data_IF_326471304168
#
_entry.id   IF_326471304168
#
_cell.length_a   1.000
_cell.length_b   1.000
_cell.length_c   1.000
_cell.angle_alpha   90.00
_cell.angle_beta   90.00
_cell.angle_gamma   90.00
#
_symmetry.space_group_name_H-M   'P 1'
#
loop_
_entity.id
_entity.type
_entity.pdbx_description
1 polymer ?
2 non-polymer ?
3 non-polymer ?
4 water ?
#
# COMPACT_ATOMS: atom_id res chain seq x y z
N UNK A 1 -4.66 -4.08 -5.08
CA UNK A 1 -5.63 -5.13 -4.71
C UNK A 1 -7.01 -4.88 -5.34
N UNK A 2 -7.33 -3.64 -5.71
CA UNK A 2 -8.64 -3.22 -6.24
C UNK A 2 -8.50 -1.86 -6.95
N UNK A 3 -9.60 -1.25 -7.45
CA UNK A 3 -9.50 -0.13 -8.40
C UNK A 3 -8.91 1.17 -7.80
N UNK A 4 -8.99 1.33 -6.47
CA UNK A 4 -8.36 2.47 -5.78
C UNK A 4 -6.86 2.33 -5.88
N UNK A 5 -6.35 1.15 -5.54
CA UNK A 5 -4.90 0.84 -5.62
C UNK A 5 -4.43 0.89 -7.07
N UNK A 6 -5.26 0.48 -8.02
CA UNK A 6 -4.93 0.57 -9.47
C UNK A 6 -4.67 2.04 -9.91
N UNK A 7 -5.57 2.95 -9.55
CA UNK A 7 -5.39 4.39 -9.92
C UNK A 7 -4.12 4.92 -9.23
N UNK A 8 -3.98 4.65 -7.94
CA UNK A 8 -2.81 5.13 -7.16
C UNK A 8 -1.51 4.65 -7.81
N UNK A 9 -1.41 3.37 -8.16
CA UNK A 9 -0.22 2.79 -8.81
C UNK A 9 0.06 3.49 -10.14
N UNK A 10 -0.96 3.74 -10.92
CA UNK A 10 -0.77 4.39 -12.25
C UNK A 10 -0.13 5.79 -12.04
N UNK A 11 -0.58 6.51 -11.02
CA UNK A 11 0.01 7.85 -10.70
C UNK A 11 1.43 7.67 -10.21
N UNK A 12 1.70 6.75 -9.26
CA UNK A 12 3.05 6.59 -8.72
C UNK A 12 4.06 6.21 -9.79
N UNK A 13 3.69 5.33 -10.71
CA UNK A 13 4.68 4.74 -11.67
C UNK A 13 5.11 5.77 -12.69
N UNK A 14 4.32 6.80 -12.97
CA UNK A 14 4.65 7.76 -14.04
C UNK A 14 4.84 9.18 -13.52
N UNK A 15 4.24 9.54 -12.38
CA UNK A 15 4.11 10.97 -11.97
C UNK A 15 4.79 11.24 -10.64
N UNK A 16 5.72 10.42 -10.18
CA UNK A 16 6.44 10.71 -8.92
C UNK A 16 7.95 10.55 -9.13
N UNK A 17 8.67 11.38 -8.37
CA UNK A 17 10.16 11.29 -8.26
C UNK A 17 10.46 11.31 -6.76
N UNK A 18 11.69 10.93 -6.42
CA UNK A 18 12.18 11.09 -5.03
C UNK A 18 12.93 12.44 -4.98
N UNK A 19 12.44 13.37 -4.17
CA UNK A 19 13.08 14.70 -4.01
C UNK A 19 13.86 14.69 -2.70
N UNK A 20 15.07 15.24 -2.72
CA UNK A 20 15.92 15.36 -1.49
C UNK A 20 16.34 16.83 -1.32
N UNK A 21 15.97 17.42 -0.19
CA UNK A 21 16.40 18.78 0.23
C UNK A 21 17.28 18.56 1.49
N UNK A 22 17.72 19.67 2.10
CA UNK A 22 18.49 19.64 3.38
C UNK A 22 17.60 19.21 4.53
N UNK A 23 16.27 19.19 4.31
CA UNK A 23 15.27 18.83 5.34
C UNK A 23 14.81 17.38 5.19
N UNK A 24 15.31 16.59 4.22
CA UNK A 24 14.96 15.19 4.06
C UNK A 24 14.65 14.73 2.64
N UNK A 25 14.23 13.49 2.54
CA UNK A 25 13.71 12.83 1.32
C UNK A 25 12.18 12.87 1.34
N UNK A 26 11.57 13.28 0.22
CA UNK A 26 10.10 13.44 0.07
C UNK A 26 9.64 12.76 -1.21
N UNK A 27 8.47 12.15 -1.15
CA UNK A 27 7.67 11.87 -2.35
C UNK A 27 7.38 13.23 -2.99
N UNK A 28 7.57 13.32 -4.31
CA UNK A 28 7.27 14.56 -5.07
C UNK A 28 6.39 14.16 -6.25
N UNK A 29 5.24 14.79 -6.37
CA UNK A 29 4.27 14.60 -7.47
C UNK A 29 4.58 15.55 -8.62
N UNK A 30 4.86 14.98 -9.81
CA UNK A 30 4.98 15.76 -11.05
C UNK A 30 3.59 15.99 -11.62
N UNK A 31 3.22 17.19 -12.05
CA UNK A 31 1.83 17.50 -12.46
C UNK A 31 1.75 17.67 -13.99
N UNK A 32 2.68 18.41 -14.59
CA UNK A 32 2.74 18.61 -16.07
C UNK A 32 4.09 19.25 -16.39
N UNK A 33 4.56 19.07 -17.63
CA UNK A 33 5.80 19.70 -18.13
C UNK A 33 6.92 19.43 -17.09
N UNK A 34 7.57 20.46 -16.52
CA UNK A 34 8.67 20.22 -15.54
C UNK A 34 8.19 20.74 -14.16
N UNK A 35 6.88 20.82 -13.97
CA UNK A 35 6.26 21.40 -12.75
C UNK A 35 5.87 20.26 -11.81
N UNK A 36 6.27 20.35 -10.55
CA UNK A 36 5.98 19.36 -9.52
C UNK A 36 5.55 20.10 -8.24
N UNK A 37 5.12 19.33 -7.24
CA UNK A 37 4.72 19.90 -5.93
C UNK A 37 5.44 19.15 -4.82
N UNK A 38 5.56 19.81 -3.68
CA UNK A 38 6.25 19.24 -2.49
C UNK A 38 5.72 20.02 -1.29
N UNK A 39 5.68 19.44 -0.07
CA UNK A 39 5.32 20.27 1.09
C UNK A 39 6.29 21.43 1.30
N UNK A 40 5.72 22.59 1.72
CA UNK A 40 6.52 23.82 1.87
C UNK A 40 7.61 23.62 2.94
N UNK A 41 7.33 22.80 3.96
CA UNK A 41 8.35 22.50 5.01
C UNK A 41 9.58 21.74 4.47
N UNK A 42 9.58 21.26 3.24
CA UNK A 42 10.81 20.72 2.60
C UNK A 42 11.86 21.81 2.40
N UNK A 43 11.50 23.11 2.43
CA UNK A 43 12.43 24.26 2.27
C UNK A 43 13.26 24.14 0.98
N UNK A 44 12.59 24.10 -0.15
CA UNK A 44 13.26 23.97 -1.46
C UNK A 44 14.16 25.18 -1.66
N UNK A 45 15.40 24.95 -2.13
CA UNK A 45 16.34 26.04 -2.44
C UNK A 45 16.60 26.18 -3.92
N UNK A 46 17.81 26.62 -4.28
CA UNK A 46 18.21 26.87 -5.68
C UNK A 46 18.58 25.54 -6.38
N UNK A 47 18.94 24.52 -5.58
CA UNK A 47 19.37 23.18 -6.05
C UNK A 47 18.59 22.12 -5.22
N UNK A 48 18.12 21.08 -5.90
CA UNK A 48 17.40 19.94 -5.25
C UNK A 48 17.96 18.66 -5.89
N UNK A 49 17.88 17.53 -5.20
CA UNK A 49 18.24 16.21 -5.80
C UNK A 49 16.92 15.55 -6.22
N UNK A 50 16.87 15.04 -7.45
CA UNK A 50 15.69 14.40 -8.05
C UNK A 50 16.18 12.99 -8.44
N UNK A 51 15.73 11.95 -7.74
CA UNK A 51 16.21 10.56 -7.99
C UNK A 51 17.74 10.56 -7.92
N UNK A 52 18.31 11.26 -6.94
CA UNK A 52 19.77 11.35 -6.59
C UNK A 52 20.59 12.08 -7.65
N UNK A 53 19.97 12.88 -8.51
CA UNK A 53 20.67 13.72 -9.52
C UNK A 53 20.52 15.20 -9.14
N UNK A 54 21.64 15.90 -9.13
CA UNK A 54 21.68 17.35 -8.82
C UNK A 54 20.91 18.11 -9.90
N UNK A 55 19.90 18.88 -9.49
CA UNK A 55 18.92 19.54 -10.41
C UNK A 55 18.75 21.02 -9.98
N UNK A 56 18.91 21.94 -10.92
CA UNK A 56 18.64 23.36 -10.67
C UNK A 56 17.14 23.58 -10.55
N UNK A 57 16.76 24.38 -9.58
CA UNK A 57 15.35 24.83 -9.41
C UNK A 57 15.17 26.10 -10.24
N UNK A 58 14.32 26.07 -11.27
CA UNK A 58 14.08 27.24 -12.15
C UNK A 58 13.12 28.22 -11.47
N UNK A 59 12.18 27.74 -10.65
CA UNK A 59 11.23 28.59 -9.92
C UNK A 59 10.69 27.78 -8.76
N UNK A 60 10.37 28.42 -7.65
CA UNK A 60 9.70 27.76 -6.50
C UNK A 60 8.76 28.77 -5.83
N UNK A 61 7.49 28.42 -5.67
CA UNK A 61 6.50 29.32 -5.09
C UNK A 61 5.74 28.61 -3.96
N UNK A 62 5.86 29.13 -2.74
CA UNK A 62 5.12 28.63 -1.57
C UNK A 62 3.74 29.24 -1.60
N UNK A 63 2.72 28.47 -1.86
CA UNK A 63 1.35 29.00 -2.04
C UNK A 63 0.75 29.46 -0.71
N UNK A 64 -0.03 30.55 -0.78
CA UNK A 64 -0.82 31.07 0.35
C UNK A 64 -2.19 31.43 -0.21
N UNK A 65 -3.24 31.34 0.58
CA UNK A 65 -4.57 31.79 0.12
C UNK A 65 -4.66 33.33 0.14
N UNK A 66 -5.83 33.83 -0.28
CA UNK A 66 -5.95 35.30 -0.50
C UNK A 66 -6.12 36.03 0.83
N UNK A 67 -6.34 35.32 1.93
CA UNK A 67 -6.17 35.85 3.33
C UNK A 67 -4.69 35.80 3.77
N UNK A 68 -3.74 35.40 2.92
CA UNK A 68 -2.29 35.38 3.23
C UNK A 68 -2.10 34.31 4.32
N UNK A 69 -2.86 33.20 4.23
CA UNK A 69 -2.69 32.02 5.12
C UNK A 69 -1.92 30.90 4.38
N UNK A 70 -0.93 30.30 5.03
CA UNK A 70 -0.16 29.15 4.49
C UNK A 70 -1.14 28.10 3.91
N UNK A 71 -0.80 27.55 2.72
CA UNK A 71 -1.45 26.31 2.17
C UNK A 71 -0.54 25.07 2.24
N UNK A 72 0.75 25.23 2.55
CA UNK A 72 1.73 24.13 2.75
C UNK A 72 2.10 23.44 1.44
N UNK A 73 1.74 24.04 0.28
CA UNK A 73 2.12 23.50 -1.05
C UNK A 73 3.18 24.43 -1.62
N UNK A 74 4.31 23.87 -2.02
CA UNK A 74 5.28 24.61 -2.88
C UNK A 74 5.22 24.00 -4.30
N UNK A 75 5.06 24.86 -5.30
CA UNK A 75 5.11 24.50 -6.73
C UNK A 75 6.53 24.74 -7.19
N UNK A 76 7.16 23.74 -7.76
CA UNK A 76 8.60 23.78 -8.16
C UNK A 76 8.69 23.55 -9.66
N UNK A 77 9.40 24.39 -10.39
CA UNK A 77 9.74 24.06 -11.78
C UNK A 77 11.19 23.58 -11.82
N UNK A 78 11.43 22.41 -12.36
CA UNK A 78 12.72 21.70 -12.30
C UNK A 78 13.46 21.88 -13.63
N UNK A 79 14.79 22.10 -13.59
CA UNK A 79 15.62 22.08 -14.83
C UNK A 79 15.97 20.63 -15.22
N UNK A 80 14.94 19.92 -15.61
CA UNK A 80 14.98 18.48 -15.94
C UNK A 80 14.85 18.36 -17.46
N UNK A 81 15.44 17.30 -18.02
CA UNK A 81 15.48 17.07 -19.47
C UNK A 81 14.27 16.27 -19.96
N UNK A 82 13.23 16.12 -19.14
CA UNK A 82 12.10 15.24 -19.46
C UNK A 82 10.84 15.84 -18.81
N UNK A 83 9.71 15.82 -19.51
CA UNK A 83 8.41 16.28 -18.99
C UNK A 83 7.67 15.14 -18.28
N UNK A 84 6.87 15.49 -17.30
CA UNK A 84 5.87 14.60 -16.70
C UNK A 84 4.66 14.45 -17.63
N UNK A 85 4.06 13.28 -17.59
CA UNK A 85 2.69 13.08 -18.11
C UNK A 85 1.80 14.19 -17.50
N UNK A 86 0.97 14.81 -18.30
CA UNK A 86 0.05 15.86 -17.85
C UNK A 86 -1.11 15.18 -17.13
N UNK A 87 -1.23 15.40 -15.82
CA UNK A 87 -2.33 14.81 -15.00
C UNK A 87 -3.28 15.90 -14.48
N UNK A 88 -3.21 17.12 -15.02
CA UNK A 88 -4.08 18.20 -14.47
C UNK A 88 -5.56 17.86 -14.58
N UNK A 89 -6.00 17.05 -15.52
CA UNK A 89 -7.44 16.70 -15.66
C UNK A 89 -7.89 15.77 -14.53
N UNK A 90 -6.99 15.26 -13.71
CA UNK A 90 -7.35 14.44 -12.51
C UNK A 90 -7.47 15.29 -11.24
N UNK A 91 -7.24 16.59 -11.32
CA UNK A 91 -7.29 17.50 -10.14
C UNK A 91 -8.71 18.02 -9.96
N UNK A 92 -9.21 17.99 -8.72
CA UNK A 92 -10.51 18.59 -8.40
C UNK A 92 -10.53 20.10 -8.63
N UNK A 93 -11.70 20.62 -9.00
CA UNK A 93 -11.86 22.07 -9.19
C UNK A 93 -12.19 22.80 -7.87
N UNK A 94 -12.82 22.11 -6.92
CA UNK A 94 -13.29 22.77 -5.66
C UNK A 94 -12.95 21.94 -4.42
N UNK A 95 -12.97 22.62 -3.27
CA UNK A 95 -12.79 21.97 -1.96
C UNK A 95 -13.91 20.96 -1.77
N UNK A 96 -13.60 19.79 -1.23
CA UNK A 96 -14.60 18.72 -1.08
C UNK A 96 -14.14 17.71 -0.05
N UNK A 97 -15.08 16.86 0.35
CA UNK A 97 -14.87 15.61 1.12
C UNK A 97 -14.87 14.43 0.13
N UNK A 98 -14.27 13.30 0.52
CA UNK A 98 -14.08 12.13 -0.37
C UNK A 98 -14.34 10.85 0.41
N UNK A 99 -14.76 9.81 -0.32
CA UNK A 99 -14.70 8.44 0.26
C UNK A 99 -13.54 7.64 -0.36
N UNK A 100 -13.02 6.72 0.45
CA UNK A 100 -12.20 5.57 0.03
C UNK A 100 -10.95 6.11 -0.67
N UNK A 101 -10.08 6.81 0.06
CA UNK A 101 -8.82 7.35 -0.50
C UNK A 101 -7.65 6.42 -0.18
N UNK A 102 -6.61 6.53 -0.99
CA UNK A 102 -5.32 5.84 -0.82
C UNK A 102 -4.26 6.92 -0.68
N UNK A 103 -3.33 6.70 0.23
CA UNK A 103 -2.09 7.49 0.40
C UNK A 103 -0.93 6.64 -0.11
N UNK A 104 -0.18 7.16 -1.09
CA UNK A 104 0.92 6.41 -1.73
C UNK A 104 2.26 7.14 -1.56
N UNK A 105 3.29 6.41 -1.18
CA UNK A 105 4.61 6.95 -0.82
C UNK A 105 5.66 6.17 -1.58
N UNK A 106 6.65 6.87 -2.11
CA UNK A 106 7.81 6.20 -2.70
C UNK A 106 9.08 6.93 -2.28
N UNK A 107 9.84 6.33 -1.36
CA UNK A 107 11.16 6.89 -0.95
C UNK A 107 12.13 5.72 -0.79
N UNK A 108 13.41 6.01 -0.53
CA UNK A 108 14.42 4.97 -0.10
C UNK A 108 13.93 4.19 1.15
N UNK A 109 13.28 4.83 2.11
CA UNK A 109 12.78 4.25 3.40
C UNK A 109 11.49 3.43 3.16
N UNK A 110 10.57 3.95 2.33
CA UNK A 110 9.22 3.35 2.07
C UNK A 110 8.98 3.24 0.57
N UNK A 111 9.59 2.27 -0.17
CA UNK A 111 9.33 2.09 -1.59
C UNK A 111 8.02 1.34 -1.81
N UNK A 112 7.23 1.79 -2.82
CA UNK A 112 6.04 1.05 -3.27
C UNK A 112 5.11 0.86 -2.09
N UNK A 113 4.90 1.91 -1.30
CA UNK A 113 4.00 1.89 -0.13
C UNK A 113 2.63 2.47 -0.50
N UNK A 114 1.55 1.73 -0.22
CA UNK A 114 0.14 2.16 -0.47
C UNK A 114 -0.66 1.93 0.79
N UNK A 115 -1.40 2.92 1.25
CA UNK A 115 -2.18 2.85 2.53
C UNK A 115 -3.64 3.21 2.23
N UNK A 116 -4.61 2.31 2.47
CA UNK A 116 -6.01 2.66 2.34
C UNK A 116 -6.41 3.47 3.58
N UNK A 117 -6.60 4.77 3.42
CA UNK A 117 -6.87 5.67 4.60
C UNK A 117 -8.36 5.86 4.84
N UNK A 118 -9.24 5.49 3.92
CA UNK A 118 -10.69 5.56 4.06
C UNK A 118 -11.20 6.94 3.78
N UNK A 119 -12.16 7.35 4.60
CA UNK A 119 -12.92 8.62 4.43
C UNK A 119 -12.02 9.85 4.65
N UNK A 120 -12.13 10.83 3.77
CA UNK A 120 -11.34 12.08 3.85
C UNK A 120 -12.28 13.27 4.10
N UNK A 121 -12.08 13.98 5.22
CA UNK A 121 -12.88 15.15 5.63
C UNK A 121 -12.23 16.46 5.10
N UNK A 122 -13.03 17.35 4.54
CA UNK A 122 -12.59 18.75 4.34
C UNK A 122 -12.50 19.40 5.73
N UNK A 123 -11.32 19.37 6.32
CA UNK A 123 -11.09 19.78 7.73
C UNK A 123 -11.00 21.31 7.80
N UNK A 124 -10.35 21.92 6.80
CA UNK A 124 -10.19 23.38 6.70
C UNK A 124 -8.96 23.87 7.45
N UNK A 125 -9.19 24.55 8.58
CA UNK A 125 -8.10 25.16 9.35
C UNK A 125 -7.38 24.12 10.22
N UNK A 126 -6.05 24.19 10.24
CA UNK A 126 -5.16 23.37 11.08
C UNK A 126 -3.98 24.21 11.50
N UNK A 127 -3.66 24.17 12.78
CA UNK A 127 -2.36 24.67 13.28
C UNK A 127 -1.32 23.59 13.11
N UNK A 128 -0.61 23.67 12.00
CA UNK A 128 0.31 22.64 11.53
C UNK A 128 1.72 22.99 11.97
N UNK A 129 2.27 22.29 12.97
CA UNK A 129 3.64 22.63 13.45
C UNK A 129 3.76 24.07 13.94
N UNK A 130 2.70 24.62 14.51
CA UNK A 130 2.65 26.04 14.92
C UNK A 130 2.19 27.01 13.82
N UNK A 131 2.00 26.57 12.57
CA UNK A 131 1.72 27.50 11.46
C UNK A 131 0.24 27.40 11.09
N UNK A 132 -0.58 28.46 11.20
CA UNK A 132 -1.98 28.42 10.74
C UNK A 132 -2.01 28.03 9.25
N UNK A 133 -2.79 27.02 8.93
CA UNK A 133 -2.83 26.40 7.56
C UNK A 133 -4.30 26.24 7.15
N UNK A 134 -4.64 26.52 5.89
CA UNK A 134 -5.99 26.32 5.36
C UNK A 134 -6.04 25.17 4.32
N UNK A 135 -7.24 24.81 3.91
CA UNK A 135 -7.50 23.77 2.86
C UNK A 135 -6.90 22.42 3.25
N UNK A 136 -7.00 22.03 4.50
CA UNK A 136 -6.48 20.73 5.00
C UNK A 136 -7.58 19.67 4.89
N UNK A 137 -7.16 18.51 4.35
CA UNK A 137 -7.93 17.27 4.32
C UNK A 137 -7.46 16.41 5.50
N UNK A 138 -8.38 15.70 6.14
CA UNK A 138 -8.01 14.78 7.26
C UNK A 138 -8.53 13.37 7.02
N UNK A 139 -7.69 12.41 7.42
CA UNK A 139 -8.05 10.97 7.37
C UNK A 139 -7.59 10.35 8.68
N UNK A 140 -8.30 9.30 9.05
CA UNK A 140 -8.18 8.70 10.39
C UNK A 140 -7.22 7.56 10.19
N UNK A 141 -5.96 7.86 9.90
CA UNK A 141 -4.89 6.85 9.84
C UNK A 141 -3.68 7.41 10.55
N UNK A 142 -3.04 6.59 11.42
CA UNK A 142 -1.82 6.93 12.15
C UNK A 142 -0.55 6.93 11.27
N UNK A 143 -0.52 7.95 10.41
CA UNK A 143 0.62 8.26 9.51
C UNK A 143 1.87 8.68 10.32
N UNK A 144 3.04 8.44 9.75
CA UNK A 144 4.36 8.48 10.43
C UNK A 144 5.31 9.32 9.60
N UNK A 145 6.37 9.78 10.26
CA UNK A 145 7.52 10.43 9.61
C UNK A 145 7.90 9.56 8.41
N UNK A 146 8.22 10.20 7.29
CA UNK A 146 8.59 9.54 6.03
C UNK A 146 7.47 9.55 5.00
N UNK A 147 6.25 9.97 5.39
CA UNK A 147 5.08 9.93 4.48
C UNK A 147 4.81 11.31 3.87
N UNK A 148 5.55 12.36 4.27
CA UNK A 148 5.30 13.73 3.75
C UNK A 148 5.59 13.77 2.25
N UNK A 149 4.66 14.38 1.52
CA UNK A 149 4.74 14.45 0.06
C UNK A 149 3.92 13.31 -0.56
N UNK A 150 3.53 12.32 0.26
CA UNK A 150 2.75 11.18 -0.22
C UNK A 150 1.51 11.65 -0.95
N UNK A 151 1.12 10.95 -2.01
CA UNK A 151 0.00 11.38 -2.87
C UNK A 151 -1.30 10.77 -2.36
N UNK A 152 -2.31 11.61 -2.19
CA UNK A 152 -3.69 11.16 -1.82
C UNK A 152 -4.56 11.13 -3.06
N UNK A 153 -5.16 9.95 -3.34
CA UNK A 153 -5.98 9.74 -4.56
C UNK A 153 -7.30 9.09 -4.16
N UNK A 154 -8.29 9.30 -4.97
CA UNK A 154 -9.45 8.39 -5.02
C UNK A 154 -9.40 7.72 -6.40
N UNK A 155 -10.34 6.82 -6.70
CA UNK A 155 -10.54 6.42 -8.12
C UNK A 155 -10.81 7.70 -8.94
N UNK A 156 -9.91 8.02 -9.84
CA UNK A 156 -10.12 9.03 -10.86
C UNK A 156 -9.67 10.39 -10.42
N UNK A 157 -9.32 10.64 -9.14
CA UNK A 157 -8.86 12.00 -8.74
C UNK A 157 -7.58 11.97 -7.89
N UNK A 158 -6.71 12.94 -8.16
CA UNK A 158 -5.51 13.25 -7.31
C UNK A 158 -5.89 14.46 -6.47
N UNK A 159 -6.08 14.24 -5.13
CA UNK A 159 -6.81 15.27 -4.33
C UNK A 159 -5.86 16.02 -3.38
N UNK A 160 -4.66 15.55 -3.08
CA UNK A 160 -3.81 16.22 -2.07
C UNK A 160 -2.45 15.57 -1.90
N UNK A 161 -1.60 16.22 -1.12
CA UNK A 161 -0.28 15.67 -0.71
C UNK A 161 -0.22 15.71 0.83
N UNK A 162 0.23 14.61 1.41
CA UNK A 162 0.41 14.43 2.86
C UNK A 162 1.39 15.49 3.40
N UNK A 163 1.01 16.17 4.49
CA UNK A 163 1.85 17.26 5.09
C UNK A 163 2.04 17.08 6.61
N UNK A 164 1.33 16.17 7.26
CA UNK A 164 1.50 15.98 8.71
C UNK A 164 0.59 14.98 9.35
N UNK A 165 0.68 14.90 10.68
CA UNK A 165 -0.16 13.96 11.44
C UNK A 165 -0.06 14.25 12.90
N UNK A 166 -0.95 13.69 13.71
CA UNK A 166 -0.93 13.90 15.19
C UNK A 166 -0.81 12.55 15.92
N UNK A 167 -0.38 11.49 15.25
CA UNK A 167 -0.29 10.14 15.84
C UNK A 167 -1.50 9.28 15.58
N UNK A 168 -2.71 9.85 15.46
CA UNK A 168 -3.98 9.13 15.19
C UNK A 168 -4.62 9.53 13.84
N UNK A 169 -4.53 10.81 13.48
CA UNK A 169 -4.98 11.38 12.18
C UNK A 169 -3.78 11.81 11.33
N UNK A 170 -4.02 11.81 10.02
CA UNK A 170 -3.10 12.37 9.01
C UNK A 170 -3.78 13.50 8.30
N UNK A 171 -2.95 14.41 7.78
CA UNK A 171 -3.42 15.68 7.14
C UNK A 171 -2.71 15.87 5.77
N UNK A 172 -3.51 16.27 4.81
CA UNK A 172 -3.01 16.56 3.46
C UNK A 172 -3.41 17.98 3.08
N UNK A 173 -2.56 18.64 2.29
CA UNK A 173 -2.91 19.92 1.62
C UNK A 173 -3.67 19.61 0.35
N UNK A 174 -4.78 20.29 0.10
CA UNK A 174 -5.57 20.12 -1.15
C UNK A 174 -4.72 20.45 -2.36
N UNK A 175 -4.92 19.68 -3.43
CA UNK A 175 -4.51 20.14 -4.77
C UNK A 175 -5.80 20.56 -5.51
N UNK A 176 -5.76 21.71 -6.11
CA UNK A 176 -6.84 22.25 -6.92
C UNK A 176 -6.34 22.54 -8.34
N UNK A 177 -7.20 22.29 -9.32
CA UNK A 177 -6.87 22.54 -10.75
C UNK A 177 -6.34 23.97 -10.94
N UNK A 178 -6.95 24.95 -10.25
CA UNK A 178 -6.59 26.40 -10.41
C UNK A 178 -5.16 26.72 -10.01
N UNK A 179 -4.49 25.86 -9.23
CA UNK A 179 -3.08 26.08 -8.88
C UNK A 179 -2.16 25.94 -10.14
N UNK A 180 -2.61 25.28 -11.21
CA UNK A 180 -1.72 24.80 -12.30
C UNK A 180 -2.23 25.20 -13.69
N UNK A 181 -3.15 26.16 -13.74
CA UNK A 181 -3.49 26.87 -15.00
C UNK A 181 -2.21 27.65 -15.44
N UNK A 182 -1.87 27.60 -16.74
CA UNK A 182 -0.63 28.22 -17.33
C UNK A 182 -0.96 28.93 -18.65
N UNK B 2 11.65 -0.05 9.15
CA UNK B 2 12.91 -0.39 8.44
C UNK B 2 13.12 -1.90 8.32
N UNK B 3 13.35 -2.61 9.45
CA UNK B 3 13.41 -4.08 9.44
C UNK B 3 12.10 -4.68 8.90
N UNK B 4 10.96 -4.07 9.22
CA UNK B 4 9.61 -4.51 8.77
C UNK B 4 9.47 -4.52 7.26
N UNK B 5 9.76 -3.38 6.60
CA UNK B 5 9.75 -3.27 5.11
C UNK B 5 10.82 -4.17 4.48
N UNK B 6 12.05 -4.22 5.01
CA UNK B 6 13.07 -5.16 4.52
C UNK B 6 12.55 -6.61 4.58
N UNK B 7 11.98 -6.99 5.73
CA UNK B 7 11.49 -8.37 5.92
C UNK B 7 10.39 -8.70 4.88
N UNK B 8 9.43 -7.80 4.73
CA UNK B 8 8.32 -8.00 3.77
C UNK B 8 8.88 -8.14 2.36
N UNK B 9 9.88 -7.31 1.98
CA UNK B 9 10.50 -7.40 0.63
C UNK B 9 11.26 -8.71 0.44
N UNK B 10 11.97 -9.20 1.48
CA UNK B 10 12.77 -10.46 1.45
C UNK B 10 11.86 -11.67 1.21
N UNK B 11 10.71 -11.67 1.88
CA UNK B 11 9.68 -12.74 1.67
C UNK B 11 9.01 -12.59 0.28
N UNK B 12 8.68 -11.36 -0.12
CA UNK B 12 8.14 -11.07 -1.48
C UNK B 12 9.09 -11.66 -2.54
N UNK B 13 10.36 -11.28 -2.48
CA UNK B 13 11.35 -11.56 -3.56
C UNK B 13 11.60 -13.07 -3.73
N UNK B 14 11.75 -13.85 -2.67
CA UNK B 14 12.13 -15.27 -2.80
C UNK B 14 10.94 -16.24 -2.61
N UNK B 15 9.89 -15.83 -1.86
CA UNK B 15 8.82 -16.77 -1.43
C UNK B 15 7.43 -16.43 -1.99
N UNK B 16 7.25 -15.47 -2.88
CA UNK B 16 5.89 -15.11 -3.38
C UNK B 16 5.83 -15.31 -4.90
N UNK B 17 4.83 -16.04 -5.40
CA UNK B 17 4.61 -16.28 -6.85
C UNK B 17 3.19 -15.85 -7.21
N UNK B 18 2.93 -15.68 -8.51
CA UNK B 18 1.56 -15.39 -8.98
C UNK B 18 0.89 -16.73 -9.32
N UNK B 19 -0.19 -17.09 -8.62
CA UNK B 19 -0.95 -18.33 -8.92
C UNK B 19 -2.20 -17.95 -9.71
N UNK B 20 -2.53 -18.67 -10.78
CA UNK B 20 -3.79 -18.40 -11.50
C UNK B 20 -4.61 -19.71 -11.57
N UNK B 21 -5.81 -19.63 -10.98
CA UNK B 21 -6.83 -20.71 -11.01
C UNK B 21 -7.91 -20.31 -12.02
N UNK B 22 -8.95 -21.15 -12.11
CA UNK B 22 -10.16 -20.80 -12.90
C UNK B 22 -10.72 -19.44 -12.45
N UNK B 23 -10.47 -19.02 -11.20
CA UNK B 23 -11.03 -17.77 -10.63
C UNK B 23 -10.16 -16.53 -10.94
N UNK B 24 -8.95 -16.71 -11.42
CA UNK B 24 -8.05 -15.59 -11.72
C UNK B 24 -6.77 -15.64 -10.89
N UNK B 25 -6.18 -14.46 -10.64
CA UNK B 25 -4.82 -14.42 -10.07
C UNK B 25 -4.90 -14.16 -8.56
N UNK B 26 -3.98 -14.85 -7.88
CA UNK B 26 -3.83 -14.80 -6.42
C UNK B 26 -2.35 -14.70 -6.07
N UNK B 27 -2.06 -13.87 -5.07
CA UNK B 27 -0.73 -13.86 -4.45
C UNK B 27 -0.53 -15.21 -3.72
N UNK B 28 0.48 -15.97 -4.04
CA UNK B 28 0.70 -17.30 -3.44
C UNK B 28 2.01 -17.25 -2.63
N UNK B 29 2.00 -17.79 -1.41
CA UNK B 29 3.24 -17.95 -0.62
C UNK B 29 3.78 -19.36 -0.71
N UNK B 30 5.02 -19.52 -1.20
CA UNK B 30 5.76 -20.78 -1.09
C UNK B 30 6.43 -20.89 0.27
N UNK B 31 6.28 -22.02 0.94
CA UNK B 31 6.70 -22.20 2.35
C UNK B 31 8.01 -23.03 2.44
N UNK B 32 8.09 -24.12 1.71
CA UNK B 32 9.28 -25.03 1.67
C UNK B 32 9.09 -26.05 0.55
N UNK B 33 10.18 -26.66 0.07
CA UNK B 33 10.07 -27.73 -0.96
C UNK B 33 9.16 -27.22 -2.09
N UNK B 34 8.14 -27.99 -2.46
CA UNK B 34 7.16 -27.54 -3.50
C UNK B 34 5.78 -27.32 -2.84
N UNK B 35 5.81 -26.92 -1.58
CA UNK B 35 4.58 -26.68 -0.75
C UNK B 35 4.30 -25.19 -0.66
N UNK B 36 3.09 -24.77 -1.03
CA UNK B 36 2.66 -23.37 -1.02
C UNK B 36 1.25 -23.27 -0.42
N UNK B 37 0.84 -22.09 -0.08
CA UNK B 37 -0.54 -21.79 0.45
C UNK B 37 -1.22 -20.73 -0.39
N UNK B 38 -2.55 -20.83 -0.41
CA UNK B 38 -3.43 -19.92 -1.19
C UNK B 38 -4.78 -19.93 -0.45
N UNK B 39 -5.60 -18.87 -0.53
CA UNK B 39 -6.95 -18.94 0.05
C UNK B 39 -7.81 -20.05 -0.54
N UNK B 40 -8.61 -20.69 0.32
CA UNK B 40 -9.48 -21.82 -0.13
C UNK B 40 -10.42 -21.31 -1.25
N UNK B 41 -10.86 -20.05 -1.18
CA UNK B 41 -11.80 -19.51 -2.18
C UNK B 41 -11.18 -19.43 -3.58
N UNK B 42 -9.86 -19.65 -3.74
CA UNK B 42 -9.23 -19.66 -5.09
C UNK B 42 -9.68 -20.87 -5.92
N UNK B 43 -10.25 -21.89 -5.27
CA UNK B 43 -10.81 -23.08 -5.99
C UNK B 43 -9.72 -23.73 -6.84
N UNK B 44 -8.65 -24.15 -6.18
CA UNK B 44 -7.53 -24.87 -6.82
C UNK B 44 -8.03 -26.19 -7.43
N UNK B 45 -7.63 -26.40 -8.68
CA UNK B 45 -7.97 -27.63 -9.42
C UNK B 45 -6.82 -28.57 -9.55
N UNK B 46 -6.86 -29.35 -10.63
CA UNK B 46 -5.80 -30.35 -10.93
C UNK B 46 -4.57 -29.62 -11.49
N UNK B 47 -4.80 -28.51 -12.16
CA UNK B 47 -3.77 -27.71 -12.86
C UNK B 47 -3.88 -26.27 -12.35
N UNK B 48 -2.73 -25.63 -12.20
CA UNK B 48 -2.63 -24.20 -11.83
C UNK B 48 -1.53 -23.56 -12.69
N UNK B 49 -1.63 -22.24 -12.85
CA UNK B 49 -0.51 -21.48 -13.48
C UNK B 49 0.31 -20.81 -12.37
N UNK B 50 1.62 -21.01 -12.43
CA UNK B 50 2.59 -20.43 -11.46
C UNK B 50 3.51 -19.52 -12.28
N UNK B 51 3.38 -18.20 -12.13
CA UNK B 51 4.11 -17.21 -12.95
C UNK B 51 3.90 -17.54 -14.45
N UNK B 52 2.67 -17.87 -14.83
CA UNK B 52 2.21 -18.08 -16.23
C UNK B 52 2.67 -19.44 -16.77
N UNK B 53 3.24 -20.32 -15.94
CA UNK B 53 3.63 -21.69 -16.32
C UNK B 53 2.56 -22.69 -15.87
N UNK B 54 1.96 -23.43 -16.80
CA UNK B 54 1.03 -24.57 -16.52
C UNK B 54 1.74 -25.59 -15.60
N UNK B 55 1.15 -25.88 -14.41
CA UNK B 55 1.78 -26.67 -13.31
C UNK B 55 0.75 -27.66 -12.75
N UNK B 56 1.07 -28.94 -12.77
CA UNK B 56 0.22 -29.95 -12.10
C UNK B 56 0.22 -29.66 -10.61
N UNK B 57 -0.97 -29.68 -10.02
CA UNK B 57 -1.13 -29.72 -8.54
C UNK B 57 -1.21 -31.17 -8.07
N UNK B 58 -0.17 -31.63 -7.40
CA UNK B 58 -0.08 -33.05 -6.96
C UNK B 58 -1.03 -33.33 -5.79
N UNK B 59 -1.27 -32.31 -4.95
CA UNK B 59 -2.07 -32.46 -3.72
C UNK B 59 -2.62 -31.09 -3.37
N UNK B 60 -3.87 -31.04 -2.93
CA UNK B 60 -4.49 -29.82 -2.35
C UNK B 60 -5.27 -30.24 -1.11
N UNK B 61 -5.03 -29.53 -0.01
CA UNK B 61 -5.71 -29.77 1.29
C UNK B 61 -6.37 -28.47 1.78
N UNK B 62 -7.70 -28.43 1.77
CA UNK B 62 -8.51 -27.33 2.33
C UNK B 62 -8.50 -27.47 3.85
N UNK B 63 -7.66 -26.72 4.55
CA UNK B 63 -7.42 -26.95 5.99
C UNK B 63 -8.68 -26.68 6.84
N UNK B 64 -8.86 -27.57 7.83
CA UNK B 64 -9.87 -27.42 8.90
C UNK B 64 -9.20 -27.77 10.22
N UNK B 65 -9.65 -27.19 11.31
CA UNK B 65 -9.06 -27.46 12.65
C UNK B 65 -9.72 -28.68 13.30
N UNK B 66 -9.36 -28.95 14.54
CA UNK B 66 -9.83 -30.17 15.24
C UNK B 66 -11.28 -30.03 15.74
N UNK B 67 -11.89 -28.84 15.66
CA UNK B 67 -13.36 -28.64 15.82
C UNK B 67 -14.08 -28.94 14.50
N UNK B 68 -13.33 -29.33 13.44
CA UNK B 68 -13.87 -29.55 12.07
C UNK B 68 -14.46 -28.25 11.54
N UNK B 69 -13.74 -27.15 11.76
CA UNK B 69 -14.11 -25.80 11.26
C UNK B 69 -13.12 -25.33 10.19
N UNK B 70 -13.64 -24.75 9.14
CA UNK B 70 -12.84 -24.13 8.04
C UNK B 70 -11.78 -23.18 8.61
N UNK B 71 -10.57 -23.23 8.04
CA UNK B 71 -9.49 -22.22 8.28
C UNK B 71 -9.23 -21.33 7.03
N UNK B 72 -9.81 -21.64 5.88
CA UNK B 72 -9.75 -20.82 4.64
C UNK B 72 -8.34 -20.82 4.03
N UNK B 73 -7.46 -21.71 4.46
CA UNK B 73 -6.11 -21.93 3.82
C UNK B 73 -6.17 -23.24 3.08
N UNK B 74 -5.69 -23.26 1.86
CA UNK B 74 -5.42 -24.48 1.10
C UNK B 74 -3.91 -24.67 0.94
N UNK B 75 -3.38 -25.80 1.41
CA UNK B 75 -1.97 -26.19 1.20
C UNK B 75 -1.87 -26.96 -0.10
N UNK B 76 -1.01 -26.55 -1.01
CA UNK B 76 -0.81 -27.26 -2.31
C UNK B 76 0.62 -27.82 -2.39
N UNK B 77 0.76 -28.96 -3.07
CA UNK B 77 2.06 -29.59 -3.45
C UNK B 77 2.15 -29.49 -4.97
N UNK B 78 3.14 -28.75 -5.49
CA UNK B 78 3.24 -28.38 -6.92
C UNK B 78 4.23 -29.32 -7.65
N UNK B 79 3.91 -29.74 -8.88
CA UNK B 79 4.84 -30.49 -9.75
C UNK B 79 5.76 -29.50 -10.49
N UNK B 80 6.84 -29.05 -9.84
CA UNK B 80 7.81 -28.07 -10.42
C UNK B 80 9.22 -28.34 -9.89
N UNK B 81 10.23 -28.03 -10.72
CA UNK B 81 11.65 -28.34 -10.41
C UNK B 81 12.13 -27.43 -9.28
N UNK B 82 11.78 -26.15 -9.35
CA UNK B 82 12.17 -25.11 -8.35
C UNK B 82 11.67 -25.52 -6.96
N UNK B 83 12.56 -25.44 -5.97
CA UNK B 83 12.18 -25.59 -4.55
C UNK B 83 12.08 -24.19 -3.93
N UNK B 84 11.12 -23.96 -3.06
CA UNK B 84 10.98 -22.69 -2.31
C UNK B 84 12.01 -22.65 -1.17
N UNK B 85 12.58 -21.46 -0.94
CA UNK B 85 13.42 -21.15 0.26
C UNK B 85 12.61 -21.49 1.52
N UNK B 86 13.08 -22.39 2.41
CA UNK B 86 12.35 -22.77 3.64
C UNK B 86 12.21 -21.56 4.56
N UNK B 87 10.97 -21.18 4.90
CA UNK B 87 10.61 -20.07 5.81
C UNK B 87 9.79 -20.59 7.00
N UNK B 88 9.80 -21.92 7.22
CA UNK B 88 8.98 -22.49 8.33
C UNK B 88 9.39 -21.92 9.67
N UNK B 89 10.67 -21.55 9.84
CA UNK B 89 11.17 -20.94 11.09
C UNK B 89 10.63 -19.54 11.36
N UNK B 90 9.98 -18.88 10.37
CA UNK B 90 9.33 -17.57 10.55
C UNK B 90 7.83 -17.64 10.84
N UNK B 91 7.30 -18.87 10.94
CA UNK B 91 5.85 -19.08 11.22
C UNK B 91 5.64 -19.09 12.73
N UNK B 92 4.63 -18.35 13.22
CA UNK B 92 4.24 -18.38 14.63
C UNK B 92 3.86 -19.80 15.08
N UNK B 93 4.22 -20.10 16.34
CA UNK B 93 3.86 -21.42 16.94
C UNK B 93 2.44 -21.36 17.48
N UNK B 94 2.01 -20.17 17.92
CA UNK B 94 0.72 -19.96 18.63
C UNK B 94 -0.07 -18.81 18.01
N UNK B 95 -1.38 -18.78 18.29
CA UNK B 95 -2.28 -17.65 17.95
C UNK B 95 -1.85 -16.42 18.74
N UNK B 96 -1.90 -15.22 18.14
CA UNK B 96 -1.37 -13.99 18.79
C UNK B 96 -1.93 -12.73 18.11
N UNK B 97 -1.79 -11.59 18.80
CA UNK B 97 -2.01 -10.21 18.27
C UNK B 97 -0.63 -9.67 17.88
N UNK B 98 -0.60 -8.71 16.95
CA UNK B 98 0.65 -8.14 16.39
C UNK B 98 0.50 -6.63 16.18
N UNK B 99 1.65 -5.94 16.15
CA UNK B 99 1.70 -4.51 15.70
C UNK B 99 2.50 -4.36 14.43
N UNK B 100 2.23 -3.29 13.71
CA UNK B 100 3.13 -2.80 12.64
C UNK B 100 3.24 -3.87 11.55
N UNK B 101 2.11 -4.46 11.14
CA UNK B 101 2.12 -5.47 10.07
C UNK B 101 2.09 -4.83 8.66
N UNK B 102 2.61 -5.57 7.69
CA UNK B 102 2.62 -5.20 6.26
C UNK B 102 1.88 -6.32 5.50
N UNK B 103 0.99 -5.93 4.59
CA UNK B 103 0.34 -6.82 3.62
C UNK B 103 1.04 -6.62 2.28
N UNK B 104 1.54 -7.69 1.69
CA UNK B 104 2.35 -7.67 0.44
C UNK B 104 1.61 -8.40 -0.69
N UNK B 105 1.22 -7.62 -1.71
CA UNK B 105 0.41 -8.09 -2.88
C UNK B 105 1.33 -8.30 -4.07
N UNK B 106 1.15 -9.38 -4.80
CA UNK B 106 1.94 -9.64 -6.01
C UNK B 106 1.07 -10.35 -7.05
N UNK B 107 0.61 -9.58 -8.06
CA UNK B 107 -0.13 -10.16 -9.23
C UNK B 107 0.37 -9.47 -10.49
N UNK B 108 -0.14 -9.91 -11.63
CA UNK B 108 0.23 -9.23 -12.93
C UNK B 108 -0.21 -7.77 -12.88
N UNK B 109 -1.36 -7.49 -12.30
CA UNK B 109 -1.93 -6.13 -12.20
C UNK B 109 -1.26 -5.27 -11.11
N UNK B 110 -0.82 -5.92 -10.01
CA UNK B 110 -0.28 -5.26 -8.79
C UNK B 110 1.05 -5.93 -8.45
N UNK B 111 2.12 -5.69 -9.23
CA UNK B 111 3.39 -6.32 -8.98
C UNK B 111 4.08 -5.70 -7.77
N UNK B 112 4.68 -6.47 -6.90
CA UNK B 112 5.46 -5.81 -5.79
C UNK B 112 4.75 -4.59 -5.12
N UNK B 113 3.54 -4.71 -4.54
CA UNK B 113 2.79 -3.64 -3.81
C UNK B 113 2.80 -3.90 -2.27
N UNK B 114 3.16 -2.97 -1.42
CA UNK B 114 3.28 -3.09 0.06
C UNK B 114 2.27 -2.18 0.73
N UNK B 115 1.42 -2.78 1.58
CA UNK B 115 0.28 -2.10 2.24
C UNK B 115 0.45 -2.20 3.75
N UNK B 116 0.97 -1.15 4.43
CA UNK B 116 1.08 -1.11 5.88
C UNK B 116 -0.37 -1.17 6.37
N UNK B 117 -0.65 -2.11 7.27
CA UNK B 117 -2.02 -2.27 7.84
C UNK B 117 -2.02 -1.90 9.31
N UNK B 118 -0.84 -1.96 9.95
CA UNK B 118 -0.69 -1.55 11.36
C UNK B 118 -1.11 -2.65 12.28
N UNK B 119 -2.02 -2.32 13.19
CA UNK B 119 -2.35 -3.20 14.31
C UNK B 119 -3.21 -4.38 13.82
N UNK B 120 -2.78 -5.58 14.21
CA UNK B 120 -3.48 -6.85 13.86
C UNK B 120 -4.02 -7.50 15.15
N UNK B 121 -5.33 -7.77 15.17
CA UNK B 121 -6.01 -8.46 16.30
C UNK B 121 -6.23 -9.94 15.99
N UNK B 122 -6.03 -10.82 16.96
CA UNK B 122 -6.60 -12.19 17.01
C UNK B 122 -8.12 -12.09 17.15
N UNK B 123 -8.83 -12.11 16.04
CA UNK B 123 -10.30 -11.83 15.96
C UNK B 123 -11.01 -13.15 16.24
N UNK B 124 -10.48 -14.26 15.70
CA UNK B 124 -10.95 -15.63 15.93
C UNK B 124 -12.04 -16.05 14.95
N UNK B 125 -13.27 -16.16 15.42
CA UNK B 125 -14.41 -16.66 14.62
C UNK B 125 -14.91 -15.56 13.68
N UNK B 126 -15.15 -15.93 12.42
CA UNK B 126 -15.78 -15.09 11.39
C UNK B 126 -16.70 -15.98 10.52
N UNK B 127 -17.90 -15.51 10.27
CA UNK B 127 -18.73 -16.11 9.21
C UNK B 127 -18.33 -15.50 7.87
N UNK B 128 -17.49 -16.22 7.11
CA UNK B 128 -16.91 -15.70 5.85
C UNK B 128 -17.67 -16.24 4.64
N UNK B 129 -18.47 -15.39 3.97
CA UNK B 129 -19.28 -15.82 2.82
C UNK B 129 -20.25 -16.95 3.16
N UNK B 130 -20.75 -16.98 4.39
CA UNK B 130 -21.67 -18.03 4.85
C UNK B 130 -20.97 -19.24 5.48
N UNK B 131 -19.63 -19.28 5.48
CA UNK B 131 -18.86 -20.40 6.07
C UNK B 131 -18.24 -20.01 7.41
N UNK B 132 -18.60 -20.70 8.51
CA UNK B 132 -17.96 -20.49 9.80
C UNK B 132 -16.45 -20.79 9.66
N UNK B 133 -15.64 -19.81 10.11
CA UNK B 133 -14.17 -19.81 9.96
C UNK B 133 -13.49 -19.49 11.28
N UNK B 134 -12.39 -20.18 11.56
CA UNK B 134 -11.57 -19.92 12.76
C UNK B 134 -10.24 -19.25 12.41
N UNK B 135 -9.59 -18.76 13.47
CA UNK B 135 -8.17 -18.27 13.47
C UNK B 135 -8.05 -17.09 12.49
N UNK B 136 -9.03 -16.23 12.47
CA UNK B 136 -8.99 -14.97 11.67
C UNK B 136 -8.20 -13.90 12.43
N UNK B 137 -7.27 -13.27 11.70
CA UNK B 137 -6.61 -11.99 12.08
C UNK B 137 -7.35 -10.84 11.44
N UNK B 138 -7.50 -9.71 12.14
CA UNK B 138 -8.24 -8.57 11.61
C UNK B 138 -7.38 -7.29 11.71
N UNK B 139 -7.51 -6.46 10.68
CA UNK B 139 -6.87 -5.11 10.58
C UNK B 139 -7.83 -4.15 9.93
N UNK B 140 -7.66 -2.83 10.19
CA UNK B 140 -8.43 -1.80 9.46
C UNK B 140 -8.08 -1.93 7.97
N UNK B 141 -9.07 -1.78 7.07
CA UNK B 141 -8.89 -1.91 5.59
C UNK B 141 -10.03 -1.25 4.82
N UNK B 142 -10.17 0.09 4.91
CA UNK B 142 -11.28 0.82 4.27
C UNK B 142 -11.08 1.05 2.76
N UNK B 143 -11.30 0.01 1.98
CA UNK B 143 -11.08 -0.01 0.51
C UNK B 143 -11.86 -1.19 -0.06
N UNK B 144 -12.31 -1.06 -1.31
CA UNK B 144 -12.91 -2.16 -2.09
C UNK B 144 -11.75 -2.86 -2.82
N UNK B 145 -11.45 -4.09 -2.42
CA UNK B 145 -10.43 -4.94 -3.08
C UNK B 145 -11.13 -6.10 -3.81
N UNK B 146 -10.45 -6.65 -4.81
CA UNK B 146 -10.74 -7.99 -5.34
C UNK B 146 -10.23 -9.07 -4.42
N UNK B 147 -10.15 -10.28 -4.96
CA UNK B 147 -9.92 -11.55 -4.23
C UNK B 147 -8.42 -11.88 -4.09
N UNK B 148 -7.51 -11.15 -4.73
CA UNK B 148 -6.15 -11.70 -5.01
C UNK B 148 -5.34 -11.88 -3.71
N UNK B 149 -5.71 -11.21 -2.62
CA UNK B 149 -5.06 -11.37 -1.31
C UNK B 149 -3.59 -10.94 -1.29
N UNK B 150 -2.80 -11.54 -0.40
CA UNK B 150 -1.44 -11.12 -0.10
C UNK B 150 -0.94 -11.68 1.20
N UNK B 151 0.34 -11.49 1.46
CA UNK B 151 1.03 -12.11 2.60
C UNK B 151 1.15 -11.05 3.69
N UNK B 152 0.84 -11.42 4.93
CA UNK B 152 0.91 -10.51 6.10
C UNK B 152 2.13 -10.88 6.94
N UNK B 153 3.01 -9.86 7.13
CA UNK B 153 4.29 -10.02 7.88
C UNK B 153 4.39 -8.96 8.98
N UNK B 154 5.18 -9.32 9.97
CA UNK B 154 5.71 -8.34 10.97
C UNK B 154 7.23 -8.39 10.88
N UNK B 155 7.94 -7.61 11.66
CA UNK B 155 9.40 -7.86 11.81
C UNK B 155 9.54 -9.29 12.36
N UNK B 156 10.12 -10.15 11.56
CA UNK B 156 10.61 -11.48 11.91
C UNK B 156 9.61 -12.58 11.76
N UNK B 157 8.33 -12.30 11.40
CA UNK B 157 7.32 -13.39 11.28
C UNK B 157 6.45 -13.23 10.03
N UNK B 158 6.12 -14.40 9.51
CA UNK B 158 5.08 -14.53 8.45
C UNK B 158 3.79 -15.01 9.12
N UNK B 159 2.83 -14.12 9.29
CA UNK B 159 1.72 -14.40 10.29
C UNK B 159 0.43 -14.83 9.59
N UNK B 160 0.23 -14.58 8.30
CA UNK B 160 -1.07 -14.95 7.70
C UNK B 160 -1.13 -14.61 6.23
N UNK B 161 -2.24 -14.98 5.62
CA UNK B 161 -2.55 -14.60 4.21
C UNK B 161 -3.93 -13.98 4.20
N UNK B 162 -4.09 -12.91 3.42
CA UNK B 162 -5.35 -12.14 3.31
C UNK B 162 -6.44 -12.99 2.63
N UNK B 163 -7.60 -13.13 3.26
CA UNK B 163 -8.69 -13.99 2.73
C UNK B 163 -9.99 -13.21 2.47
N UNK B 164 -10.18 -12.00 2.97
CA UNK B 164 -11.43 -11.26 2.71
C UNK B 164 -11.49 -9.93 3.42
N UNK B 165 -12.66 -9.34 3.39
CA UNK B 165 -12.90 -8.06 4.06
C UNK B 165 -14.30 -7.56 3.78
N UNK B 166 -14.73 -6.56 4.57
CA UNK B 166 -16.16 -6.12 4.64
C UNK B 166 -16.28 -4.64 4.22
N UNK B 167 -15.25 -4.04 3.60
CA UNK B 167 -15.24 -2.61 3.22
C UNK B 167 -14.67 -1.69 4.30
N UNK B 168 -14.63 -2.13 5.55
CA UNK B 168 -14.09 -1.44 6.74
C UNK B 168 -12.88 -2.20 7.32
N UNK B 169 -13.00 -3.53 7.42
CA UNK B 169 -11.94 -4.37 8.02
C UNK B 169 -11.48 -5.37 6.98
N UNK B 170 -10.22 -5.77 7.13
CA UNK B 170 -9.54 -6.81 6.38
C UNK B 170 -9.28 -8.02 7.27
N UNK B 171 -9.33 -9.20 6.66
CA UNK B 171 -9.25 -10.51 7.38
C UNK B 171 -8.19 -11.39 6.72
N UNK B 172 -7.31 -11.95 7.54
CA UNK B 172 -6.28 -12.89 7.16
C UNK B 172 -6.46 -14.20 7.94
N UNK B 173 -6.19 -15.31 7.30
CA UNK B 173 -6.08 -16.63 7.94
C UNK B 173 -4.71 -16.76 8.56
N UNK B 174 -4.63 -17.17 9.82
CA UNK B 174 -3.33 -17.38 10.48
C UNK B 174 -2.53 -18.45 9.77
N UNK B 175 -1.19 -18.29 9.72
CA UNK B 175 -0.29 -19.38 9.40
C UNK B 175 0.38 -19.79 10.72
N UNK B 176 0.40 -21.09 10.98
CA UNK B 176 1.02 -21.68 12.19
C UNK B 176 2.04 -22.72 11.76
N UNK B 177 3.11 -22.81 12.57
CA UNK B 177 4.21 -23.73 12.31
C UNK B 177 3.69 -25.17 12.17
N UNK B 178 2.73 -25.51 13.00
CA UNK B 178 2.20 -26.89 13.07
C UNK B 178 1.49 -27.31 11.77
N UNK B 179 1.13 -26.37 10.88
CA UNK B 179 0.46 -26.78 9.61
C UNK B 179 1.39 -27.49 8.62
N UNK B 180 2.73 -27.33 8.82
CA UNK B 180 3.77 -27.71 7.85
C UNK B 180 4.82 -28.63 8.48
N UNK B 181 4.61 -29.03 9.72
CA UNK B 181 5.44 -30.11 10.33
C UNK B 181 5.02 -31.46 9.73
X LIG C 1 -10.41 -7.72 0.78
X LIG C 1 -18.53 -5.38 -0.47
X LIG C 1 -17.29 -5.76 -0.04
X LIG C 1 -16.54 -6.59 -0.88
X LIG C 1 -14.13 -6.24 -0.77
X LIG C 1 -12.84 -6.78 -0.23
X LIG C 1 -11.16 -8.45 -0.06
X LIG C 1 -15.24 -6.97 -0.49
X LIG C 1 -16.23 -7.88 -3.07
X LIG C 1 -14.17 -5.20 -1.41
X LIG C 1 -17.04 -7.04 -2.12
X LIG C 1 -10.89 -6.51 1.10
X LIG C 1 -12.08 -6.00 0.64
X LIG C 1 -18.33 -6.61 -2.47
X LIG C 1 -19.07 -5.78 -1.67
X LIG C 1 -12.36 -8.04 -0.57
X LIG C 1 -19.24 -4.53 0.31
X LIG D 1 2.07 -29.79 4.64
X LIG D 1 1.93 -30.79 3.48
X LIG D 1 3.81 -29.62 4.92
X LIG D 1 1.68 -30.69 6.13
#
# INVERSE_FOLDING_TARGET
>A
MGPGFDFAQAIMKKNTVIARTEKGEFTMLGVYDRVAVIPTHASVGEIIYINDVETRVLDACALRDLTDTNLEITIVKLDRNQKFRDIRHFLPRCEDDYNDAVLSVHTSKFPNMYIPVGQVTNYGFLNLGGTPTHRILMYNFPTRAGQCGGVVTTTGKVIGIHVGGNGAQGFAAMLLHSYFTD
>B
MGPGFDFAQAIMKKNTVIARTEKGEFTMLGVYDRVAVIPTHASVGEIIYINDVETRVLDACALRDLTDTNLEITIVKLDRNQKFRDIRHFLPRCEDDYNDAVLSVHTSKFPNMYIPVGQVTNYGFLNLGGTPTHRILMYNFPTRAGQCGGVVTTTGKVIGIHVGGNGAQGFAAMLLHSYFTD
>C hetero
1 SY3 N1 C4 C5 C6 C7 C8 C10 N C O C1 C11 C12 C2 C3 C9 F
>D hetero
1 DMS S O C1 C2
#
